data_IF_836598926536
#
_entry.id   IF_836598926536
#
_cell.length_a   1.000
_cell.length_b   1.000
_cell.length_c   1.000
_cell.angle_alpha   90.00
_cell.angle_beta   90.00
_cell.angle_gamma   90.00
#
_symmetry.space_group_name_H-M   'P 1'
#
loop_
_entity.id
_entity.type
_entity.pdbx_description
1 polymer ?
#
# COMPACT_ATOMS: atom_id res chain seq x y z
N UNK A 1 40.32 -8.57 -9.77
CA UNK A 1 39.10 -8.78 -8.91
C UNK A 1 37.53 -9.19 -9.65
N UNK A 2 37.26 -10.53 -9.43
CA UNK A 2 35.79 -10.73 -10.23
C UNK A 2 35.38 -10.27 -9.06
N UNK A 3 33.87 -8.84 -9.25
CA UNK A 3 33.03 -8.59 -9.07
C UNK A 3 32.00 -9.42 -9.05
N UNK A 4 31.69 -9.97 -7.89
CA UNK A 4 30.73 -11.00 -7.75
C UNK A 4 29.35 -10.59 -8.03
N UNK A 5 28.85 -10.92 -9.22
CA UNK A 5 27.43 -10.52 -9.95
C UNK A 5 26.50 -10.81 -8.75
N UNK A 6 25.43 -9.40 -8.25
CA UNK A 6 24.93 -10.04 -7.06
C UNK A 6 23.35 -10.30 -8.26
N UNK A 7 23.36 -10.95 -9.13
CA UNK A 7 22.43 -11.24 -10.10
C UNK A 7 21.75 -12.98 -9.78
N UNK A 8 20.54 -12.77 -8.84
CA UNK A 8 20.13 -13.87 -8.14
C UNK A 8 18.72 -13.95 -9.04
N UNK A 9 18.03 -15.43 -8.76
CA UNK A 9 17.33 -16.08 -9.33
C UNK A 9 15.99 -14.76 -9.40
N UNK A 10 15.53 -14.07 -8.45
CA UNK A 10 14.66 -13.29 -8.58
C UNK A 10 15.11 -11.82 -9.47
N UNK A 11 16.27 -11.77 -9.47
CA UNK A 11 16.37 -10.35 -10.51
C UNK A 11 15.97 -10.71 -11.97
N UNK A 12 15.80 -12.22 -12.42
CA UNK A 12 15.75 -12.72 -13.82
C UNK A 12 13.80 -12.96 -13.90
N UNK A 13 13.75 -13.13 -12.57
CA UNK A 13 11.97 -13.53 -12.14
C UNK A 13 11.49 -12.44 -12.56
N UNK A 14 12.02 -11.14 -12.13
CA UNK A 14 11.26 -9.61 -12.13
C UNK A 14 11.78 -8.48 -12.95
N UNK A 15 13.10 -9.08 -13.80
CA UNK A 15 13.56 -8.05 -14.68
C UNK A 15 14.56 -7.11 -13.97
N UNK A 16 14.88 -7.19 -12.86
CA UNK A 16 15.60 -5.89 -11.96
C UNK A 16 16.93 -6.10 -12.39
N UNK A 17 18.00 -5.69 -12.29
CA UNK A 17 19.62 -5.38 -12.20
C UNK A 17 19.56 -6.10 -11.11
N UNK A 18 19.23 -5.31 -9.71
CA UNK A 18 19.39 -5.73 -8.44
C UNK A 18 18.58 -6.25 -7.86
N UNK A 19 18.73 -7.51 -6.49
CA UNK A 19 17.62 -7.95 -5.87
C UNK A 19 17.50 -7.12 -4.83
N UNK A 20 16.91 -6.01 -5.00
CA UNK A 20 16.44 -4.64 -3.75
C UNK A 20 15.09 -4.95 -4.28
N UNK A 21 14.27 -4.67 -3.40
CA UNK A 21 12.45 -4.35 -3.68
C UNK A 21 12.68 -2.90 -2.50
N UNK A 22 12.56 -1.96 -2.82
CA UNK A 22 12.80 -0.78 -2.12
C UNK A 22 11.14 0.00 -1.92
N UNK A 23 10.44 0.02 -0.76
CA UNK A 23 9.08 0.62 -0.60
C UNK A 23 9.04 1.94 -0.09
N UNK A 24 8.01 2.52 -1.10
CA UNK A 24 8.48 4.08 -0.60
C UNK A 24 6.85 5.09 -0.62
N UNK A 25 6.47 5.68 0.09
CA UNK A 25 5.54 6.37 -0.13
C UNK A 25 5.83 7.94 -1.35
N UNK A 26 6.78 7.84 -1.31
CA UNK A 26 7.19 9.26 -1.99
C UNK A 26 7.58 8.13 -4.03
N UNK A 27 6.59 9.36 -4.67
CA UNK A 27 6.61 8.50 -6.08
C UNK A 27 8.38 8.61 -6.47
N UNK A 28 8.72 9.81 -6.11
CA UNK A 28 10.04 10.39 -6.43
C UNK A 28 11.11 9.37 -5.67
N UNK A 29 10.87 9.01 -5.02
CA UNK A 29 11.75 7.83 -4.20
C UNK A 29 11.77 6.50 -4.87
N UNK A 30 10.00 6.48 -5.53
CA UNK A 30 9.95 5.05 -6.62
C UNK A 30 10.81 5.01 -7.68
N UNK A 31 10.38 5.80 -8.68
CA UNK A 31 10.86 5.98 -9.70
C UNK A 31 12.88 5.66 -9.48
N UNK A 32 13.24 6.78 -8.71
CA UNK A 32 14.54 6.66 -8.10
C UNK A 32 15.27 5.17 -7.97
N UNK A 33 14.89 4.06 -6.99
CA UNK A 33 14.96 2.78 -6.75
C UNK A 33 14.91 2.54 -8.26
N UNK A 34 13.78 2.12 -9.16
CA UNK A 34 13.43 1.62 -10.46
C UNK A 34 14.63 2.01 -11.19
N UNK A 35 15.00 3.35 -11.10
CA UNK A 35 15.86 3.57 -12.07
C UNK A 35 17.52 3.40 -11.70
N UNK A 36 17.18 2.98 -10.55
CA UNK A 36 18.75 2.49 -10.44
C UNK A 36 18.93 0.72 -10.61
N UNK A 37 17.78 0.33 -11.00
CA UNK A 37 18.07 -0.98 -11.04
C UNK A 37 17.42 -1.77 -9.58
N UNK A 38 16.60 -1.44 -8.80
CA UNK A 38 15.79 -2.39 -7.80
C UNK A 38 14.50 -2.35 -8.58
N UNK A 39 13.50 -2.63 -7.60
CA UNK A 39 12.01 -2.49 -7.68
C UNK A 39 11.57 -1.73 -7.10
N UNK A 40 10.93 -0.64 -7.54
CA UNK A 40 10.47 0.30 -6.43
C UNK A 40 9.00 -0.04 -6.20
N UNK A 41 8.13 0.08 -5.25
CA UNK A 41 7.53 -0.40 -4.65
C UNK A 41 6.54 1.05 -4.00
N UNK A 42 5.18 1.47 -4.74
CA UNK A 42 4.30 2.44 -4.46
C UNK A 42 3.64 2.07 -2.77
N UNK A 43 3.68 2.46 -2.04
CA UNK A 43 2.66 2.61 -1.18
C UNK A 43 1.34 3.45 -1.05
N UNK A 44 0.65 2.64 -1.82
CA UNK A 44 -1.31 3.36 -2.32
C UNK A 44 -1.74 3.45 -1.27
N UNK A 45 -1.88 2.97 -0.14
CA UNK A 45 -3.06 2.75 0.91
C UNK A 45 -3.60 4.21 1.65
N UNK A 46 -2.79 4.93 1.42
CA UNK A 46 -3.42 6.35 1.82
C UNK A 46 -3.94 7.31 1.00
N UNK A 47 -3.50 6.76 -0.60
CA UNK A 47 -4.21 7.99 -1.45
C UNK A 47 -5.24 7.34 -1.91
N UNK A 48 -6.42 8.24 -2.52
CA UNK A 48 -7.54 8.06 -3.20
C UNK A 48 -7.01 6.96 -4.43
N UNK A 49 -8.49 6.43 -4.99
CA UNK A 49 -8.06 5.55 -6.28
C UNK A 49 -7.36 6.84 -7.21
N UNK A 50 -7.75 7.97 -7.62
CA UNK A 50 -7.56 9.44 -8.57
C UNK A 50 -6.00 9.27 -8.50
N UNK A 51 -5.57 9.50 -6.96
CA UNK A 51 -4.56 9.43 -6.82
C UNK A 51 -3.53 8.46 -6.86
N UNK A 52 -3.47 7.08 -6.58
CA UNK A 52 -3.21 5.95 -7.14
C UNK A 52 -2.82 5.88 -8.58
N UNK A 53 -3.77 5.82 -9.61
CA UNK A 53 -4.25 6.08 -10.81
C UNK A 53 -2.67 7.70 -11.46
N UNK A 54 -3.09 8.77 -11.13
CA UNK A 54 -2.05 9.83 -10.95
C UNK A 54 -0.33 9.53 -10.47
N UNK A 55 -0.11 8.58 -9.47
CA UNK A 55 0.80 8.47 -9.22
C UNK A 55 1.30 7.04 -10.06
N UNK A 56 1.24 5.77 -10.41
CA UNK A 56 1.07 4.97 -11.27
C UNK A 56 1.50 5.51 -12.75
N UNK A 57 0.69 6.59 -13.39
CA UNK A 57 1.10 7.14 -14.71
C UNK A 57 2.56 7.76 -14.55
N UNK A 58 2.40 8.51 -13.97
CA UNK A 58 3.72 9.67 -13.18
C UNK A 58 5.29 8.10 -13.19
N UNK A 59 5.13 7.39 -12.35
CA UNK A 59 6.17 6.34 -12.10
C UNK A 59 6.33 5.61 -13.87
N UNK A 60 5.52 4.86 -14.30
CA UNK A 60 5.78 4.60 -15.38
C UNK A 60 6.16 5.43 -16.57
N UNK A 61 5.70 6.76 -16.98
CA UNK A 61 6.24 7.67 -17.64
C UNK A 61 7.55 8.07 -17.51
N UNK A 62 8.58 7.70 -15.93
CA UNK A 62 9.68 8.34 -15.46
C UNK A 62 10.40 6.90 -15.49
N UNK A 63 10.14 5.63 -15.60
CA UNK A 63 10.79 4.57 -15.80
C UNK A 63 11.03 3.80 -17.20
N UNK A 64 9.75 4.01 -17.85
CA UNK A 64 9.74 3.38 -19.38
C UNK A 64 9.42 1.84 -18.65
N UNK A 65 9.83 0.64 -19.32
CA UNK A 65 9.96 -0.79 -19.30
C UNK A 65 10.28 -1.38 -18.07
N UNK A 66 11.01 -0.67 -16.99
CA UNK A 66 11.51 -1.33 -16.13
C UNK A 66 10.59 -1.38 -15.17
N UNK A 67 10.36 -2.84 -14.01
CA UNK A 67 9.46 -3.02 -13.47
C UNK A 67 9.38 -2.43 -12.25
N UNK A 68 8.11 -1.83 -11.60
CA UNK A 68 7.68 -1.31 -10.32
C UNK A 68 6.40 -1.75 -9.66
N UNK A 69 5.84 -1.73 -9.15
CA UNK A 69 4.80 -2.36 -7.87
C UNK A 69 4.75 -1.14 -7.09
N UNK A 70 3.22 -1.91 -6.68
CA UNK A 70 2.33 -0.58 -5.53
C UNK A 70 1.76 -1.78 -4.58
N UNK A 71 1.42 -1.73 -3.26
CA UNK A 71 1.54 -2.34 -2.34
C UNK A 71 0.32 -1.26 -1.71
N UNK A 72 -0.75 -2.16 -1.37
CA UNK A 72 -1.90 -1.91 -0.27
C UNK A 72 -2.10 -2.76 1.08
N UNK A 73 -2.38 -2.31 2.16
CA UNK A 73 -2.45 -2.83 3.51
C UNK A 73 -4.54 -3.19 3.17
N UNK A 74 -4.26 -4.33 3.42
CA UNK A 74 -6.03 -5.06 3.30
C UNK A 74 -6.14 -6.07 4.62
N UNK A 75 -6.10 -5.07 5.51
CA UNK A 75 -6.56 -6.00 6.68
C UNK A 75 -8.46 -6.41 7.13
N UNK A 76 -8.66 -7.93 7.30
CA UNK A 76 -10.04 -7.96 7.53
C UNK A 76 -10.27 -6.81 8.76
N UNK A 77 -11.83 -7.34 8.65
CA UNK A 77 -13.25 -6.65 9.54
C UNK A 77 -12.40 -4.93 9.46
N UNK A 78 -12.54 -4.70 8.10
CA UNK A 78 -12.91 -2.97 7.55
C UNK A 78 -14.21 -2.49 7.98
N UNK A 79 -14.92 -1.38 8.55
CA UNK A 79 -16.12 -0.79 8.00
C UNK A 79 -16.68 -0.79 6.44
N UNK A 80 -17.84 -0.97 6.07
CA UNK A 80 -17.85 -1.30 4.53
C UNK A 80 -17.78 -0.22 3.93
N UNK A 81 -18.46 1.36 4.62
CA UNK A 81 -18.47 2.56 4.34
C UNK A 81 -17.12 3.73 5.37
N UNK A 82 -17.09 4.99 4.85
CA UNK A 82 -16.48 5.96 5.75
C UNK A 82 -17.16 6.48 6.91
N UNK A 83 -17.23 5.67 8.37
CA UNK A 83 -18.16 6.58 9.14
C UNK A 83 -17.44 7.10 9.68
N UNK A 84 -16.91 8.35 9.32
CA UNK A 84 -16.00 8.62 10.83
C UNK A 84 -16.37 9.82 11.73
N UNK A 85 -17.92 10.29 11.47
CA UNK A 85 -18.44 10.67 12.58
C UNK A 85 -18.99 9.78 13.53
N UNK A 86 -19.20 8.22 13.07
CA UNK A 86 -19.55 7.11 13.95
C UNK A 86 -18.67 6.81 14.82
N UNK A 87 -16.89 6.93 14.52
CA UNK A 87 -15.83 6.38 15.22
C UNK A 87 -15.23 7.45 16.17
N UNK A 88 -15.72 8.89 15.89
CA UNK A 88 -15.29 10.24 15.94
C UNK A 88 -16.22 10.08 17.24
N UNK A 89 -17.49 9.84 17.41
CA UNK A 89 -18.35 10.03 18.80
C UNK A 89 -18.37 8.56 20.09
N UNK A 90 -17.52 7.40 19.52
CA UNK A 90 -17.29 6.78 20.10
C UNK A 90 -15.68 7.07 21.18
N UNK A 91 -15.20 8.15 20.77
CA UNK A 91 -14.44 8.54 21.41
C UNK A 91 -13.93 8.63 23.15
N UNK A 92 -13.60 8.53 23.67
CA UNK A 92 -13.95 8.83 25.04
C UNK A 92 -13.40 10.25 25.13
N UNK A 93 -14.19 11.06 25.97
CA UNK A 93 -14.18 12.50 26.66
C UNK A 93 -12.62 12.77 27.32
N UNK A 94 -12.21 11.54 27.70
CA UNK A 94 -10.68 12.27 28.44
C UNK A 94 -9.67 12.02 27.59
N UNK A 95 -9.75 11.07 26.57
CA UNK A 95 -9.00 11.28 25.20
C UNK A 95 -8.51 12.14 24.12
N UNK A 96 -9.80 13.06 23.79
CA UNK A 96 -10.94 14.18 23.39
C UNK A 96 -10.03 15.38 24.07
N UNK A 97 -9.83 15.10 25.24
CA UNK A 97 -9.15 16.03 26.31
C UNK A 97 -7.89 16.31 26.66
N UNK A 98 -7.37 15.06 26.13
CA UNK A 98 -5.68 14.98 26.84
C UNK A 98 -5.23 15.62 24.92
N UNK A 99 -5.90 14.66 24.05
CA UNK A 99 -5.63 15.33 22.92
C UNK A 99 -5.13 16.91 22.74
N UNK A 100 -6.50 17.57 23.05
CA UNK A 100 -6.76 18.91 23.41
C UNK A 100 -5.63 19.73 24.26
N UNK A 101 -5.33 19.06 25.10
CA UNK A 101 -4.61 19.66 26.00
C UNK A 101 -2.75 19.93 25.42
N UNK A 102 -2.46 18.51 24.71
CA UNK A 102 -1.30 18.37 24.20
C UNK A 102 -1.27 19.68 22.86
N UNK A 103 -2.18 19.77 22.07
CA UNK A 103 -2.38 21.23 21.45
C UNK A 103 -1.99 22.24 22.00
N UNK A 104 -2.67 22.84 23.26
CA UNK A 104 -2.49 23.83 23.29
C UNK A 104 -0.83 23.98 24.42
N UNK A 105 -0.53 22.91 25.37
CA UNK A 105 0.63 22.38 25.43
C UNK A 105 1.81 23.23 24.71
N UNK A 106 2.00 22.34 23.82
CA UNK A 106 2.85 22.72 22.65
C UNK A 106 2.46 23.55 21.51
N UNK A 107 1.89 24.48 21.38
CA UNK A 107 1.14 25.34 20.41
C UNK A 107 1.20 24.83 18.73
N UNK A 108 0.50 23.86 19.00
CA UNK A 108 0.74 22.89 17.61
C UNK A 108 -0.36 23.93 16.82
N UNK A 109 -0.23 24.35 15.60
CA UNK A 109 -0.80 24.98 14.89
C UNK A 109 -2.14 24.71 14.04
N UNK A 110 -2.84 25.50 13.77
CA UNK A 110 -4.29 24.99 13.43
C UNK A 110 -3.79 24.16 11.66
N UNK A 111 -4.39 23.25 11.55
CA UNK A 111 -4.26 22.56 10.29
C UNK A 111 -4.89 23.29 9.45
N UNK A 112 -4.46 23.19 7.98
CA UNK A 112 -5.24 24.43 7.01
C UNK A 112 -5.44 22.99 5.94
N UNK A 113 -4.80 21.82 5.95
CA UNK A 113 -5.64 20.69 5.20
C UNK A 113 -5.77 19.45 6.12
N UNK A 114 -6.58 18.74 5.94
CA UNK A 114 -6.53 17.27 6.56
C UNK A 114 -5.73 16.23 6.26
N UNK A 115 -4.53 15.91 7.03
CA UNK A 115 -3.28 15.25 6.93
C UNK A 115 -3.53 13.68 6.51
N UNK A 116 -2.53 13.36 5.49
CA UNK A 116 -2.96 12.17 4.74
C UNK A 116 -3.50 10.98 5.52
N UNK A 117 -3.25 10.73 6.96
CA UNK A 117 -3.95 9.75 7.87
C UNK A 117 -5.46 10.06 7.84
N UNK A 118 -5.85 11.38 8.13
CA UNK A 118 -6.90 11.66 8.85
C UNK A 118 -8.29 11.66 7.67
N UNK A 119 -7.46 12.28 6.50
CA UNK A 119 -8.60 12.42 5.38
C UNK A 119 -9.48 11.63 5.02
N UNK A 120 -10.00 10.72 5.07
CA UNK A 120 -10.52 9.33 4.77
C UNK A 120 -10.34 8.13 6.15
N UNK A 121 -11.32 7.99 6.47
CA UNK A 121 -11.40 6.25 7.44
C UNK A 121 -11.02 5.30 6.43
N UNK A 122 -10.74 3.90 6.69
CA UNK A 122 -10.56 3.10 5.75
C UNK A 122 -12.02 1.99 5.55
N UNK A 123 -11.68 1.91 4.34
CA UNK A 123 -13.66 1.15 4.31
C UNK A 123 -13.67 -0.23 3.29
N UNK A 124 -14.06 -0.97 3.58
CA UNK A 124 -14.11 -2.34 2.39
C UNK A 124 -14.57 -1.42 0.98
N UNK A 125 -15.24 -0.77 0.72
CA UNK A 125 -15.86 0.43 -0.26
C UNK A 125 -14.20 0.99 -1.16
N UNK A 126 -13.52 1.66 0.08
CA UNK A 126 -12.37 2.63 -0.67
C UNK A 126 -11.42 1.48 -0.90
N UNK A 127 -11.09 -0.01 -0.65
CA UNK A 127 -9.92 -0.66 -0.70
C UNK A 127 -10.73 -1.14 -2.37
N UNK A 128 -11.90 -2.06 -2.18
CA UNK A 128 -12.21 -2.07 -3.87
C UNK A 128 -12.34 -0.96 -4.97
N UNK A 129 -12.47 0.29 -4.98
CA UNK A 129 -11.91 1.11 -5.72
C UNK A 129 -10.28 1.53 -5.86
N UNK A 130 -9.65 0.93 -4.85
CA UNK A 130 -8.54 1.41 -4.99
C UNK A 130 -7.76 0.08 -5.73
N UNK A 131 -8.40 -1.43 -5.34
CA UNK A 131 -7.95 -2.52 -6.20
C UNK A 131 -8.32 -2.54 -7.43
N UNK A 132 -9.95 -1.84 -8.00
CA UNK A 132 -9.96 -1.54 -9.19
C UNK A 132 -9.06 -0.40 -10.12
N UNK A 133 -8.35 0.70 -9.41
CA UNK A 133 -7.77 1.48 -10.12
C UNK A 133 -6.42 0.74 -10.45
N UNK A 134 -6.05 0.00 -9.44
CA UNK A 134 -4.88 -0.53 -9.48
C UNK A 134 -4.38 -1.79 -10.53
N UNK A 135 -5.64 -2.48 -11.23
CA UNK A 135 -5.93 -3.45 -11.41
C UNK A 135 -6.00 -3.44 -13.02
N UNK A 136 -6.47 -1.98 -13.22
CA UNK A 136 -6.59 -1.48 -14.28
C UNK A 136 -5.03 -0.66 -15.20
N UNK A 137 -4.40 -0.35 -14.19
CA UNK A 137 -2.95 0.17 -14.39
C UNK A 137 -1.69 -0.91 -15.29
N UNK A 138 -1.03 -0.41 -15.66
CA UNK A 138 0.16 -1.30 -16.25
C UNK A 138 0.68 -1.62 -14.82
N UNK A 139 0.75 -1.41 -13.96
CA UNK A 139 1.35 -1.39 -12.84
C UNK A 139 2.17 -3.30 -13.29
N UNK A 140 3.46 -4.08 -12.83
CA UNK A 140 3.95 -5.39 -12.63
C UNK A 140 3.77 -5.86 -11.47
N UNK A 141 3.76 -5.66 -10.45
CA UNK A 141 4.04 -6.13 -9.02
C UNK A 141 2.54 -5.31 -8.01
N UNK A 142 1.54 -6.06 -7.95
CA UNK A 142 0.86 -6.11 -6.43
C UNK A 142 1.39 -6.62 -5.52
N UNK A 143 1.53 -5.85 -4.41
CA UNK A 143 1.98 -5.97 -3.25
C UNK A 143 0.72 -6.07 -2.01
N UNK A 144 0.48 -6.64 -1.16
CA UNK A 144 0.03 -6.47 0.11
C UNK A 144 0.58 -6.75 1.39
N UNK A 145 0.28 -5.97 2.55
CA UNK A 145 0.43 -6.39 3.58
C UNK A 145 -0.65 -6.28 5.01
N UNK A 146 0.02 -6.79 6.06
CA UNK A 146 -1.37 -6.99 7.18
C UNK A 146 -2.77 -7.46 6.75
N UNK A 147 -2.72 -8.47 6.31
CA UNK A 147 -3.75 -8.76 4.99
C UNK A 147 -3.23 -9.09 3.47
N UNK A 148 -3.88 -10.54 3.09
CA UNK A 148 -3.72 -11.02 1.58
C UNK A 148 -4.80 -11.38 1.23
N UNK A 149 -5.72 -10.94 1.00
CA UNK A 149 -7.29 -10.93 0.94
C UNK A 149 -7.17 -12.37 -0.45
N UNK A 150 -7.92 -13.65 -0.84
CA UNK A 150 -7.66 -14.26 -1.75
C UNK A 150 -8.28 -13.44 -3.40
N UNK A 151 -9.18 -12.69 -2.95
CA UNK A 151 -9.99 -12.18 -4.12
C UNK A 151 -8.89 -11.10 -4.83
N UNK A 152 -8.22 -10.36 -4.37
CA UNK A 152 -7.05 -9.69 -4.31
C UNK A 152 -6.64 -9.87 -5.31
N UNK A 153 -5.69 -10.96 -4.99
CA UNK A 153 -4.28 -11.77 -5.34
C UNK A 153 -4.86 -12.64 -6.56
N UNK A 154 -6.26 -12.86 -6.96
CA UNK A 154 -6.25 -14.04 -8.24
C UNK A 154 -6.85 -12.69 -8.86
N UNK A 155 -7.33 -11.60 -8.61
CA UNK A 155 -7.11 -10.47 -9.27
C UNK A 155 -5.78 -9.83 -10.15
N UNK A 156 -5.24 -9.75 -9.15
CA UNK A 156 -3.97 -9.33 -9.95
C UNK A 156 -2.97 -10.57 -10.49
N UNK A 157 -3.50 -11.68 -10.34
CA UNK A 157 -3.05 -13.24 -10.99
C UNK A 157 -3.72 -12.68 -12.28
N UNK A 158 -5.29 -12.33 -12.67
CA UNK A 158 -5.81 -12.79 -13.92
C UNK A 158 -5.60 -11.44 -14.79
N UNK A 159 -4.98 -10.62 -14.12
CA UNK A 159 -4.42 -9.33 -15.03
C UNK A 159 -2.94 -9.59 -15.10
N UNK A 160 -2.43 -10.54 -14.72
CA UNK A 160 -0.67 -10.74 -15.28
C UNK A 160 0.35 -10.17 -14.77
N UNK A 161 -0.16 -9.51 -13.41
CA UNK A 161 0.85 -8.85 -12.17
C UNK A 161 1.17 -10.18 -11.51
N UNK A 162 2.52 -9.92 -11.13
CA UNK A 162 3.23 -10.74 -10.20
C UNK A 162 2.59 -10.29 -9.22
N UNK A 163 2.57 -11.39 -7.67
CA UNK A 163 2.04 -10.96 -6.67
C UNK A 163 3.12 -11.20 -5.79
N UNK A 164 3.05 -10.20 -4.13
CA UNK A 164 4.17 -10.13 -3.25
C UNK A 164 3.45 -10.03 -1.90
N UNK A 165 3.40 -10.90 -1.21
CA UNK A 165 2.54 -10.31 0.63
C UNK A 165 3.84 -10.43 1.54
N UNK A 166 3.46 -9.24 2.36
CA UNK A 166 4.23 -9.41 3.40
C UNK A 166 3.48 -9.70 4.46
N UNK A 167 3.98 -11.07 5.11
CA UNK A 167 3.50 -12.05 6.31
C UNK A 167 4.76 -12.02 7.30
N UNK A 168 3.91 -12.40 8.67
CA UNK A 168 4.69 -12.42 9.45
C UNK A 168 4.91 -13.97 10.15
N UNK A 169 4.33 -14.90 9.30
CA UNK A 169 5.05 -16.77 9.51
C UNK A 169 5.08 -16.65 7.61
N UNK A 170 5.87 -17.87 7.66
CA UNK A 170 5.25 -18.92 6.14
C UNK A 170 3.99 -19.26 6.00
N UNK A 171 3.46 -19.72 7.33
CA UNK A 171 1.86 -20.28 7.52
C UNK A 171 0.86 -19.45 7.38
N UNK A 172 1.09 -18.17 6.84
CA UNK A 172 -0.08 -17.27 6.65
C UNK A 172 -0.95 -17.67 5.73
N UNK A 173 -0.51 -18.37 4.80
CA UNK A 173 -0.93 -18.46 3.54
C UNK A 173 -1.96 -19.51 3.56
N UNK A 174 -1.91 -20.33 4.45
CA UNK A 174 -2.26 -21.99 4.24
C UNK A 174 -3.56 -21.92 5.28
N UNK A 175 -3.85 -21.29 6.28
CA UNK A 175 -5.06 -21.04 6.95
C UNK A 175 -6.35 -20.58 6.44
N UNK A 176 -6.96 -21.52 6.04
CA UNK A 176 -8.69 -21.08 5.94
C UNK A 176 -8.94 -19.88 6.83
N UNK A 177 -9.59 -19.11 6.32
CA UNK A 177 -10.09 -17.90 7.50
C UNK A 177 -11.12 -18.87 8.18
N UNK A 178 -11.07 -19.06 9.24
CA UNK A 178 -11.64 -19.91 10.43
C UNK A 178 -12.85 -19.21 10.48
N UNK A 179 -14.11 -19.92 10.18
CA UNK A 179 -15.28 -19.16 10.45
C UNK A 179 -15.85 -18.53 11.85
N UNK A 180 -16.26 -17.71 11.63
CA UNK A 180 -16.44 -16.57 12.81
C UNK A 180 -17.44 -17.40 13.90
N UNK A 181 -17.01 -18.49 14.27
CA UNK A 181 -18.66 -18.87 15.65
C UNK A 181 -18.95 -18.08 16.42
N UNK A 182 -19.82 -18.07 16.40
CA UNK A 182 -20.63 -17.77 17.29
C UNK A 182 -20.43 -17.04 18.83
#
# INVERSE_FOLDING_TARGET
MTTKSLQTKICAEYGIAHPVFGFAHSVDAVIAITNAGGLGVFGGTRSTPEEIEAALVKIRRAVGDKPFGIDLVLPPGMPELDNRAAIEAELPAAHRQFVQHLYTKYQVPAATRPGMRSRFVRSTQMEDQQLEAIMASDVDLFACGIGAPPRAIDQAKARGKKTCALVGSPHVDTRPTLPKDK
#
